data_IF_668146464718
#
_entry.id   IF_668146464718
#
_cell.length_a   1.000
_cell.length_b   1.000
_cell.length_c   1.000
_cell.angle_alpha   90.00
_cell.angle_beta   90.00
_cell.angle_gamma   90.00
#
_symmetry.space_group_name_H-M   'P 1'
#
loop_
_entity.id
_entity.type
_entity.pdbx_description
1 polymer ?
#
# COMPACT_ATOMS: atom_id res chain seq x y z
N UNK A 1 11.08 -16.82 17.07
CA UNK A 1 11.46 -16.17 17.63
C UNK A 1 11.09 -14.50 17.44
N UNK A 2 10.47 -13.50 18.49
CA UNK A 2 9.94 -12.69 18.36
C UNK A 2 10.73 -11.32 18.53
N UNK A 3 11.34 -10.46 18.08
CA UNK A 3 12.52 -9.46 17.85
C UNK A 3 12.06 -8.52 19.09
N UNK A 4 13.21 -8.34 19.68
CA UNK A 4 13.27 -7.51 21.09
C UNK A 4 13.04 -5.95 20.70
N UNK A 5 12.32 -4.97 21.25
CA UNK A 5 12.04 -3.52 21.07
C UNK A 5 12.85 -2.60 20.05
N UNK A 6 14.81 -3.33 20.51
CA UNK A 6 15.74 -2.44 20.06
C UNK A 6 16.21 -3.04 18.55
N UNK A 7 15.63 -4.49 18.81
CA UNK A 7 15.97 -5.28 17.46
C UNK A 7 14.73 -4.82 16.40
N UNK A 8 13.82 -4.05 16.74
CA UNK A 8 12.50 -3.75 15.66
C UNK A 8 12.68 -1.93 15.24
N UNK A 9 13.65 -1.20 15.64
CA UNK A 9 14.23 0.08 15.36
C UNK A 9 14.69 0.09 14.04
N UNK A 10 14.58 1.00 13.66
CA UNK A 10 14.93 1.34 12.46
C UNK A 10 16.57 1.26 12.46
N UNK A 11 17.60 1.02 11.26
CA UNK A 11 18.31 1.91 11.38
C UNK A 11 18.91 3.25 10.90
N UNK A 12 17.99 3.27 10.11
CA UNK A 12 18.04 5.24 9.92
C UNK A 12 16.63 5.58 10.81
N UNK A 13 16.36 6.56 11.08
CA UNK A 13 15.21 6.89 12.75
C UNK A 13 15.13 8.38 11.30
N UNK A 14 15.11 9.23 10.35
CA UNK A 14 14.86 9.96 9.84
C UNK A 14 13.23 9.83 9.48
N UNK A 15 12.75 10.80 9.44
CA UNK A 15 11.70 11.17 9.14
C UNK A 15 11.41 10.84 7.85
N UNK A 16 10.09 9.41 7.94
CA UNK A 16 9.78 9.14 6.46
C UNK A 16 9.51 10.00 5.62
N UNK A 17 8.72 11.10 6.07
CA UNK A 17 8.20 12.35 4.75
C UNK A 17 9.07 12.97 4.27
N UNK A 18 10.63 12.87 4.92
CA UNK A 18 11.36 13.06 3.80
C UNK A 18 12.00 12.20 2.70
N UNK A 19 11.72 11.11 3.50
CA UNK A 19 11.93 10.00 1.86
C UNK A 19 10.99 10.13 0.92
N UNK A 20 9.80 9.98 1.40
CA UNK A 20 8.86 9.90 0.20
C UNK A 20 8.73 11.53 -0.46
N UNK A 21 8.90 12.82 0.04
CA UNK A 21 8.14 13.50 -0.42
C UNK A 21 8.44 13.41 -2.06
N UNK A 22 9.68 13.27 -2.57
CA UNK A 22 10.09 13.50 -4.06
C UNK A 22 9.28 12.31 -4.68
N UNK A 23 8.41 12.53 -5.60
CA UNK A 23 7.59 10.86 -6.16
C UNK A 23 8.41 10.27 -6.97
N UNK A 24 8.03 9.11 -7.10
CA UNK A 24 8.63 7.86 -7.63
C UNK A 24 8.15 7.17 -8.49
N UNK A 25 8.25 7.39 -9.69
CA UNK A 25 7.05 6.87 -10.96
C UNK A 25 7.30 5.67 -11.43
N UNK A 26 8.21 4.76 -10.96
CA UNK A 26 9.36 3.83 -11.48
C UNK A 26 8.63 2.29 -10.31
N UNK A 27 8.79 1.40 -10.75
CA UNK A 27 8.10 -0.19 -10.47
C UNK A 27 9.69 -0.27 -9.82
N UNK A 28 9.51 -0.72 -8.30
CA UNK A 28 10.81 -1.46 -7.51
C UNK A 28 11.35 -2.85 -7.60
N UNK A 29 10.06 -3.44 -8.51
CA UNK A 29 10.48 -5.00 -8.12
C UNK A 29 10.26 -5.19 -9.79
N UNK A 30 10.71 -6.89 -10.25
CA UNK A 30 11.04 -6.97 -11.58
C UNK A 30 9.75 -7.53 -12.06
N UNK A 31 9.66 -8.00 -13.18
CA UNK A 31 8.46 -8.42 -13.58
C UNK A 31 8.02 -9.60 -12.96
N UNK A 32 8.59 -10.54 -13.03
CA UNK A 32 8.25 -11.88 -12.91
C UNK A 32 7.84 -11.90 -11.21
N UNK A 33 8.14 -11.03 -10.36
CA UNK A 33 7.80 -10.26 -9.39
C UNK A 33 6.41 -9.86 -9.66
N UNK A 34 5.93 -9.33 -10.05
CA UNK A 34 4.50 -8.65 -10.60
C UNK A 34 3.77 -9.66 -10.98
N UNK A 35 4.01 -10.34 -11.49
CA UNK A 35 2.94 -11.32 -12.19
C UNK A 35 2.66 -12.21 -11.51
N UNK A 36 3.80 -12.88 -10.38
CA UNK A 36 3.47 -14.01 -9.15
C UNK A 36 2.35 -12.77 -7.78
N UNK A 37 2.53 -11.82 -8.09
CA UNK A 37 1.81 -10.62 -7.07
C UNK A 37 0.59 -11.05 -7.65
N UNK A 38 -0.03 -10.59 -9.02
CA UNK A 38 -0.88 -10.68 -9.65
C UNK A 38 -1.98 -11.61 -9.69
N UNK A 39 -1.12 -12.57 -9.88
CA UNK A 39 -1.55 -13.91 -10.24
C UNK A 39 -1.95 -14.14 -8.31
N UNK A 40 -1.33 -13.85 -7.47
CA UNK A 40 -2.00 -14.27 -5.78
C UNK A 40 -3.19 -13.38 -5.53
N UNK A 41 -2.89 -11.88 -6.04
CA UNK A 41 -4.68 -11.58 -5.72
C UNK A 41 -5.99 -12.08 -6.93
N UNK A 42 -5.66 -12.44 -8.11
CA UNK A 42 -6.47 -13.08 -8.51
C UNK A 42 -7.07 -14.26 -8.00
N UNK A 43 -6.19 -14.98 -7.17
CA UNK A 43 -6.43 -16.44 -6.55
C UNK A 43 -7.52 -15.97 -5.44
N UNK A 44 -7.45 -14.96 -4.49
CA UNK A 44 -7.59 -14.21 -3.33
C UNK A 44 -8.70 -13.56 -3.27
N UNK A 45 -8.38 -11.75 -4.61
CA UNK A 45 -9.59 -11.22 -4.52
C UNK A 45 -10.41 -11.59 -6.14
N UNK A 46 -11.74 -11.11 -5.13
CA UNK A 46 -13.35 -11.42 -5.84
C UNK A 46 -13.65 -10.07 -6.46
N UNK A 47 -14.49 -9.65 -7.43
CA UNK A 47 -15.33 -8.60 -8.01
C UNK A 47 -15.89 -7.97 -6.87
N UNK A 48 -16.50 -6.86 -7.47
CA UNK A 48 -17.41 -6.24 -6.12
C UNK A 48 -16.83 -6.33 -4.77
N UNK A 49 -15.57 -6.60 -3.97
CA UNK A 49 -15.14 -6.76 -2.91
C UNK A 49 -14.33 -4.82 -2.84
N UNK A 50 -14.73 -4.60 -1.62
CA UNK A 50 -14.15 -3.39 -1.01
C UNK A 50 -12.35 -3.32 -0.82
N UNK A 51 -11.49 -2.91 -1.22
CA UNK A 51 -10.37 -3.08 -0.84
C UNK A 51 -9.46 -1.73 -0.77
N UNK A 52 -8.71 -2.02 0.47
CA UNK A 52 -7.97 -1.39 1.26
C UNK A 52 -6.43 -1.39 1.14
N UNK A 53 -5.93 -0.48 -0.31
CA UNK A 53 -4.21 -0.90 -0.69
C UNK A 53 -3.41 0.22 0.50
N UNK A 54 -3.00 -0.79 1.14
CA UNK A 54 -1.59 0.07 2.32
C UNK A 54 -0.80 0.37 1.94
N UNK A 55 0.15 1.32 1.87
CA UNK A 55 1.26 2.21 1.30
C UNK A 55 1.40 2.17 0.01
N UNK A 56 0.31 2.25 -0.76
CA UNK A 56 0.29 2.49 -1.98
C UNK A 56 1.14 3.07 -2.70
N UNK A 57 1.17 2.92 -3.83
CA UNK A 57 2.07 4.36 -4.75
C UNK A 57 1.17 4.33 -6.39
N UNK A 58 1.89 4.73 -7.31
CA UNK A 58 0.90 4.54 -8.65
C UNK A 58 0.92 3.79 -9.25
N UNK A 59 1.25 2.61 -9.01
CA UNK A 59 0.63 1.21 -9.08
C UNK A 59 0.24 0.38 -8.02
N UNK A 60 -0.37 -0.57 -8.15
CA UNK A 60 -1.39 -1.17 -7.07
C UNK A 60 -0.94 -2.75 -7.43
N UNK A 61 -0.69 -3.15 -8.72
CA UNK A 61 -0.47 -4.77 -9.64
C UNK A 61 -1.84 -5.43 -8.99
N UNK A 62 -3.02 -4.56 -9.05
CA UNK A 62 -4.46 -5.69 -9.12
C UNK A 62 -4.55 -5.78 -10.74
N UNK A 63 -5.24 -6.90 -10.62
CA UNK A 63 -5.67 -7.55 -11.32
C UNK A 63 -6.51 -6.49 -12.80
N UNK A 64 -6.03 -6.31 -13.79
CA UNK A 64 -6.63 -5.33 -14.82
C UNK A 64 -8.53 -5.69 -14.85
N UNK A 65 -8.74 -7.25 -14.68
CA UNK A 65 -10.26 -7.70 -15.41
C UNK A 65 -10.97 -7.41 -14.48
N UNK A 66 -10.30 -7.79 -13.14
CA UNK A 66 -11.36 -7.90 -12.08
C UNK A 66 -11.87 -6.37 -11.49
N UNK A 67 -13.88 -6.17 -11.82
CA UNK A 67 -14.05 -4.98 -11.18
C UNK A 67 -14.10 -4.85 -9.56
N UNK A 68 -13.82 -4.20 -8.71
CA UNK A 68 -14.04 -3.73 -7.57
C UNK A 68 -15.47 -3.11 -7.29
N UNK A 69 -15.63 -2.75 -6.20
CA UNK A 69 -16.41 -2.10 -5.59
C UNK A 69 -16.34 -0.46 -5.25
N UNK A 70 -15.33 -1.01 -4.33
CA UNK A 70 -14.01 0.10 -4.38
C UNK A 70 -12.55 -0.22 -3.74
N UNK A 71 -11.71 0.71 -4.26
CA UNK A 71 -10.18 0.88 -4.13
C UNK A 71 -9.41 1.99 -3.48
N UNK A 72 -9.84 1.65 -2.12
CA UNK A 72 -9.46 2.48 -1.19
C UNK A 72 -7.19 2.66 -0.68
N UNK A 73 -7.10 3.92 -1.67
CA UNK A 73 -5.66 4.01 -1.76
C UNK A 73 -4.60 4.62 -0.08
N UNK A 74 -3.69 4.06 0.44
CA UNK A 74 -3.15 4.72 1.72
C UNK A 74 -1.74 4.70 1.16
N UNK A 75 -1.06 6.30 0.83
CA UNK A 75 0.41 6.28 0.68
C UNK A 75 0.98 7.31 1.91
N UNK A 76 2.29 7.61 1.13
CA UNK A 76 3.33 9.01 1.85
C UNK A 76 3.03 9.69 0.73
N UNK A 77 3.16 9.48 -0.06
CA UNK A 77 3.28 10.56 -1.33
C UNK A 77 2.15 10.56 -1.92
N UNK A 78 1.48 12.00 -2.14
CA UNK A 78 0.11 12.24 -2.77
C UNK A 78 -0.03 12.59 -4.32
N UNK A 79 1.19 12.70 -5.00
CA UNK A 79 1.23 12.31 -6.07
C UNK A 79 1.26 11.00 -7.08
N UNK A 80 2.20 10.37 -6.54
CA UNK A 80 1.99 9.05 -6.59
C UNK A 80 0.75 8.43 -6.31
N UNK A 81 -0.26 8.55 -5.02
CA UNK A 81 -1.44 8.49 -5.90
C UNK A 81 -2.85 9.05 -6.72
N UNK A 82 -2.16 10.24 -6.75
CA UNK A 82 -3.03 10.51 -7.47
C UNK A 82 -2.64 10.18 -9.52
N UNK A 83 -1.55 9.13 -9.07
CA UNK A 83 -1.18 8.64 -10.77
C UNK A 83 -2.02 7.58 -10.80
N UNK A 84 -2.55 6.70 -9.45
CA UNK A 84 -2.34 5.28 -9.70
C UNK A 84 -4.26 5.37 -10.61
N UNK A 85 -4.36 4.32 -11.53
CA UNK A 85 -5.48 4.18 -12.15
C UNK A 85 -6.48 3.37 -11.71
N UNK A 86 -5.95 2.60 -10.79
CA UNK A 86 -6.81 1.54 -10.11
C UNK A 86 -7.52 1.72 -8.43
N UNK A 87 -6.97 3.18 -8.47
CA UNK A 87 -7.85 3.48 -6.75
C UNK A 87 -8.96 4.41 -7.02
N UNK A 88 -10.49 4.64 -6.34
CA UNK A 88 -11.19 5.10 -6.34
C UNK A 88 -11.08 6.77 -5.77
N UNK A 89 -10.17 6.30 -4.65
CA UNK A 89 -10.41 7.11 -3.68
C UNK A 89 -8.61 6.87 -2.84
N UNK A 90 -7.97 8.36 -2.36
CA UNK A 90 -6.90 7.96 -1.39
C UNK A 90 -6.53 8.77 -0.77
N UNK A 91 -5.58 8.52 0.83
CA UNK A 91 -5.57 9.17 1.57
C UNK A 91 -4.30 9.18 2.33
N UNK A 92 -3.52 10.37 2.49
CA UNK A 92 -2.03 10.39 2.72
C UNK A 92 -1.72 10.39 4.10
N UNK A 93 -1.29 9.63 4.90
CA UNK A 93 -0.90 9.43 6.20
C UNK A 93 0.16 9.24 6.34
N UNK A 94 1.16 9.57 8.01
CA UNK A 94 2.30 8.89 8.23
C UNK A 94 1.59 7.94 9.24
N UNK A 95 1.60 6.48 9.05
CA UNK A 95 1.49 5.64 10.11
C UNK A 95 2.40 5.67 11.45
N UNK A 96 3.69 5.82 10.93
CA UNK A 96 4.27 6.09 12.56
C UNK A 96 3.97 6.86 12.98
N UNK A 97 3.73 8.09 12.76
CA UNK A 97 2.73 9.49 13.07
C UNK A 97 1.79 9.21 13.94
N UNK A 98 0.65 8.60 13.19
CA UNK A 98 -0.78 8.36 13.59
C UNK A 98 -1.37 7.06 13.00
N UNK A 99 -0.96 5.87 13.65
CA UNK A 99 -1.16 4.46 13.67
C UNK A 99 -3.04 4.50 12.94
N UNK A 100 -3.46 5.28 13.37
CA UNK A 100 -4.96 5.39 13.46
C UNK A 100 -5.85 5.99 12.14
N UNK A 101 -5.93 5.00 11.48
CA UNK A 101 -6.84 4.78 10.36
C UNK A 101 -8.22 6.07 10.07
N UNK A 102 -8.43 6.44 9.48
CA UNK A 102 -9.71 7.72 9.34
C UNK A 102 -10.37 6.95 8.71
N UNK A 103 -10.88 5.89 8.50
CA UNK A 103 -12.07 4.78 7.77
C UNK A 103 -12.62 4.24 8.73
N UNK A 104 -14.14 3.56 8.23
CA UNK A 104 -15.00 3.04 9.50
C UNK A 104 -14.44 1.70 9.59
N UNK A 105 -14.56 1.30 10.61
CA UNK A 105 -14.70 -0.47 11.44
C UNK A 105 -15.38 -1.32 9.90
N UNK A 106 -14.73 -2.31 9.84
CA UNK A 106 -15.36 -3.59 9.11
C UNK A 106 -16.00 -2.86 7.47
N UNK A 107 -15.04 -2.29 7.18
CA UNK A 107 -15.32 -1.59 5.73
C UNK A 107 -15.18 -2.07 4.59
N UNK A 108 -14.28 -3.25 4.58
CA UNK A 108 -13.01 -3.36 3.78
C UNK A 108 -13.10 -5.21 3.45
N UNK A 109 -13.41 -5.63 2.55
CA UNK A 109 -13.02 -7.05 2.12
C UNK A 109 -12.22 -7.68 2.61
N UNK A 110 -11.01 -7.31 1.71
CA UNK A 110 -9.64 -7.19 1.84
C UNK A 110 -8.36 -5.63 1.92
N UNK A 111 -7.46 -6.11 2.69
CA UNK A 111 -6.29 -5.08 2.66
C UNK A 111 -5.27 -5.67 2.04
N UNK A 112 -4.75 -4.92 1.31
CA UNK A 112 -3.23 -5.16 0.48
C UNK A 112 -2.12 -4.22 1.28
N UNK A 113 -0.86 -4.62 0.88
CA UNK A 113 0.27 -4.30 0.95
C UNK A 113 1.55 -5.11 0.64
N UNK A 114 1.93 -4.09 -1.08
CA UNK A 114 3.04 -4.93 -1.59
C UNK A 114 4.33 -4.14 -1.50
N UNK A 115 5.33 -4.54 -0.95
CA UNK A 115 6.82 -4.08 -0.65
C UNK A 115 7.09 -3.01 -0.17
N UNK A 116 6.47 -2.31 1.16
CA UNK A 116 5.88 -1.39 1.78
C UNK A 116 6.45 -1.62 2.93
N UNK A 117 5.83 -2.54 3.89
CA UNK A 117 5.63 -2.89 5.38
C UNK A 117 7.03 -2.34 5.93
N UNK A 118 8.18 -2.13 5.51
CA UNK A 118 8.99 -1.98 5.78
C UNK A 118 9.49 -0.65 6.53
N UNK A 119 8.96 0.19 6.07
CA UNK A 119 9.09 1.32 6.53
C UNK A 119 8.28 1.63 8.24
N UNK A 120 7.47 0.38 8.35
CA UNK A 120 6.92 0.91 9.74
C UNK A 120 7.82 0.76 10.67
N UNK A 121 7.08 1.03 12.11
CA UNK A 121 8.63 0.83 13.32
C UNK A 121 7.63 0.04 14.41
#
# INVERSE_FOLDING_TARGET
>A
MLLRPNERAKLDDTDDNQFYIEPRFVTHVDPGFIQQLTDLYHLHLKPQMRILDLMSSWVSHLPEEIEFAHVEGHGLNASELARNPRLDHYFVQNLNANPKLPLADAEFDAVINCVSVQYLQ
#
